data_IF_054310545567
#
_entry.id   IF_054310545567
#
_cell.length_a   1.000
_cell.length_b   1.000
_cell.length_c   1.000
_cell.angle_alpha   90.00
_cell.angle_beta   90.00
_cell.angle_gamma   90.00
#
_symmetry.space_group_name_H-M   'P 1'
#
loop_
_entity.id
_entity.type
_entity.pdbx_description
1 polymer ?
#
# COMPACT_ATOMS: atom_id res chain seq x y z
N UNK A 1 -14.18 -2.60 -3.62
CA UNK A 1 -15.11 -2.65 -2.51
C UNK A 1 -14.72 -3.82 -2.07
N UNK A 2 -14.73 -3.88 -0.62
CA UNK A 2 -14.58 -4.96 0.03
C UNK A 2 -15.90 -5.64 1.58
N UNK A 3 -16.18 -6.65 1.48
CA UNK A 3 -16.94 -6.53 2.86
C UNK A 3 -16.00 -6.38 4.30
N UNK A 4 -16.63 -5.69 5.76
CA UNK A 4 -15.86 -6.26 6.66
C UNK A 4 -15.61 -7.44 7.18
N UNK A 5 -14.16 -7.60 7.68
CA UNK A 5 -13.71 -8.99 7.74
C UNK A 5 -12.74 -9.50 6.76
N UNK A 6 -13.24 -9.04 5.56
CA UNK A 6 -12.67 -9.93 4.58
C UNK A 6 -11.28 -8.90 4.31
N UNK A 7 -10.51 -9.35 3.80
CA UNK A 7 -8.99 -8.86 3.22
C UNK A 7 -8.58 -7.71 1.91
N UNK A 8 -8.14 -7.23 1.65
CA UNK A 8 -8.13 -6.32 1.07
C UNK A 8 -6.52 -6.49 0.27
N UNK A 9 -6.34 -6.06 -1.28
CA UNK A 9 -4.88 -6.42 -1.54
C UNK A 9 -4.55 -5.49 -2.89
N UNK A 10 -3.58 -4.57 -2.62
CA UNK A 10 -3.42 -3.21 -3.73
C UNK A 10 -2.01 -3.59 -4.37
N UNK A 11 -2.10 -3.48 -5.73
CA UNK A 11 -0.87 -3.71 -6.21
C UNK A 11 -0.47 -2.48 -6.86
N UNK A 12 0.89 -2.31 -6.56
CA UNK A 12 1.32 -1.14 -7.55
C UNK A 12 2.41 -1.41 -8.51
N UNK A 13 1.62 -1.94 -9.92
CA UNK A 13 1.37 -2.38 -10.97
C UNK A 13 2.93 -0.92 -11.93
N UNK A 14 4.47 -1.53 -11.46
CA UNK A 14 5.67 -0.16 -12.46
C UNK A 14 5.86 -0.70 -13.43
N UNK A 15 5.94 0.12 -14.45
CA UNK A 15 6.62 -0.16 -15.57
C UNK A 15 8.00 0.99 -15.76
N UNK A 16 9.31 0.47 -16.54
CA UNK A 16 10.54 1.25 -16.03
C UNK A 16 11.38 0.76 -15.66
N UNK A 17 12.79 0.87 -15.56
CA UNK A 17 13.37 0.64 -14.99
C UNK A 17 15.19 2.20 -15.12
N UNK A 18 15.60 2.36 -13.99
CA UNK A 18 15.26 1.80 -12.67
C UNK A 18 13.97 1.85 -11.82
N UNK A 19 14.50 1.56 -10.87
CA UNK A 19 13.48 1.72 -9.90
C UNK A 19 13.94 1.87 -8.40
N UNK A 20 14.30 3.09 -7.70
CA UNK A 20 15.20 2.99 -6.75
C UNK A 20 13.97 2.86 -5.50
N UNK A 21 12.73 2.98 -5.59
CA UNK A 21 11.91 2.90 -4.28
C UNK A 21 10.65 3.04 -4.65
N UNK A 22 9.65 2.38 -3.79
CA UNK A 22 7.94 2.35 -3.76
C UNK A 22 7.80 2.44 -2.60
N UNK A 23 6.97 3.70 -2.26
CA UNK A 23 6.45 4.21 -1.43
C UNK A 23 4.95 4.00 -0.80
N UNK A 24 4.22 3.29 0.38
CA UNK A 24 2.80 3.41 0.45
C UNK A 24 2.27 4.92 1.35
N UNK A 25 0.90 5.31 0.60
CA UNK A 25 0.31 6.34 1.55
C UNK A 25 -0.96 5.95 1.89
N UNK A 26 -1.36 6.28 3.02
CA UNK A 26 -3.17 6.18 3.19
C UNK A 26 -3.59 7.35 3.51
N UNK A 27 -4.52 8.39 2.86
CA UNK A 27 -4.46 9.51 3.38
C UNK A 27 -3.73 10.37 3.17
N UNK A 28 -2.64 10.30 2.65
CA UNK A 28 -1.49 11.03 2.38
C UNK A 28 -0.22 10.95 3.59
N UNK A 29 -0.64 9.70 4.36
CA UNK A 29 0.05 9.37 5.91
C UNK A 29 0.62 8.36 5.58
N UNK A 30 1.86 8.21 5.23
CA UNK A 30 3.07 6.76 5.59
C UNK A 30 2.45 5.64 6.52
N UNK A 31 1.66 4.75 5.29
CA UNK A 31 1.55 3.72 6.18
C UNK A 31 2.70 3.00 6.83
N UNK A 32 2.89 3.42 8.32
CA UNK A 32 4.15 2.65 9.68
C UNK A 32 4.55 2.10 8.98
N UNK A 33 6.12 2.68 9.22
CA UNK A 33 7.50 2.33 8.81
C UNK A 33 7.61 0.97 8.08
N UNK A 34 7.66 1.13 6.77
CA UNK A 34 8.28 -0.11 5.89
C UNK A 34 9.73 0.13 5.90
N UNK A 35 10.29 -0.47 7.09
CA UNK A 35 11.85 -0.46 7.20
C UNK A 35 12.47 -1.67 6.46
N UNK A 36 12.78 -1.70 5.74
CA UNK A 36 13.06 -3.09 4.27
C UNK A 36 13.76 -3.90 5.06
N UNK A 37 12.04 -4.45 5.48
CA UNK A 37 12.20 -5.97 5.72
C UNK A 37 11.68 -6.30 7.07
N UNK A 38 10.93 -5.21 7.74
CA UNK A 38 10.61 -5.55 8.94
C UNK A 38 8.75 -5.14 9.46
N UNK A 39 7.95 -6.07 8.21
CA UNK A 39 6.37 -5.89 8.47
C UNK A 39 6.13 -6.70 9.79
N UNK A 40 6.17 -6.21 10.72
CA UNK A 40 5.63 -6.60 12.47
C UNK A 40 4.53 -7.75 11.85
N UNK A 41 5.20 -8.96 12.17
CA UNK A 41 4.50 -10.62 11.98
C UNK A 41 3.50 -10.27 12.80
N UNK A 42 2.10 -10.21 12.31
CA UNK A 42 1.20 -9.53 13.37
C UNK A 42 0.14 -8.63 12.89
N UNK A 43 1.22 -7.20 11.89
CA UNK A 43 0.10 -6.28 11.49
C UNK A 43 -1.02 -6.78 10.43
N UNK A 44 -2.30 -6.45 11.07
CA UNK A 44 -3.09 -6.44 10.00
C UNK A 44 -2.62 -5.97 8.61
N UNK A 45 -2.03 -4.70 8.75
CA UNK A 45 -1.54 -3.70 7.27
C UNK A 45 -0.32 -4.09 6.75
N UNK A 46 0.38 -4.92 6.08
CA UNK A 46 1.47 -5.44 5.97
C UNK A 46 1.77 -5.43 4.15
N UNK A 47 3.31 -5.19 4.20
CA UNK A 47 3.70 -5.54 2.79
C UNK A 47 3.54 -6.68 3.01
N UNK A 48 2.86 -7.76 1.29
CA UNK A 48 3.61 -8.78 0.63
C UNK A 48 4.93 -8.53 0.04
N UNK A 49 5.09 -7.55 -0.57
CA UNK A 49 6.33 -7.00 -1.50
C UNK A 49 6.36 -5.31 -1.18
N UNK A 50 7.40 -5.12 -1.51
CA UNK A 50 7.44 -3.21 -1.71
C UNK A 50 6.60 -2.66 -3.07
N UNK A 51 5.50 -3.39 -3.89
CA UNK A 51 4.74 -3.06 -4.99
C UNK A 51 3.22 -3.62 -4.39
N UNK A 52 3.05 -4.45 -2.96
CA UNK A 52 2.11 -5.29 -2.50
C UNK A 52 1.65 -5.14 -1.20
N UNK A 53 0.29 -4.12 -1.26
CA UNK A 53 0.13 -3.92 0.31
C UNK A 53 -1.20 -4.74 0.38
N UNK A 54 -0.94 -5.37 1.39
CA UNK A 54 -2.47 -6.34 2.20
C UNK A 54 -2.82 -6.00 3.41
N UNK A 55 -4.25 -5.86 3.46
CA UNK A 55 -4.99 -5.32 4.39
C UNK A 55 -5.73 -6.71 5.05
N UNK A 56 -5.55 -7.06 5.89
CA UNK A 56 -6.52 -8.22 6.49
C UNK A 56 -7.48 -7.82 7.35
N UNK A 57 -8.50 -8.28 7.70
CA UNK A 57 -9.83 -7.95 8.65
C UNK A 57 -10.23 -7.01 8.43
N UNK A 58 -10.47 -6.37 7.32
CA UNK A 58 -10.55 -5.04 6.97
C UNK A 58 -11.99 -4.53 7.82
N UNK A 59 -11.55 -3.13 8.38
CA UNK A 59 -12.43 -2.29 9.39
C UNK A 59 -12.49 -1.44 8.78
N UNK A 60 -13.65 -0.65 9.46
CA UNK A 60 -14.05 0.81 9.26
C UNK A 60 -13.27 2.13 8.84
N UNK A 61 -12.33 1.99 9.67
CA UNK A 61 -10.83 3.07 9.95
C UNK A 61 -10.07 2.29 8.83
N UNK A 62 -10.07 1.39 8.07
CA UNK A 62 -9.08 1.24 7.11
C UNK A 62 -9.54 1.78 5.81
N UNK A 63 -10.77 2.62 5.52
CA UNK A 63 -11.35 3.38 4.37
C UNK A 63 -10.37 4.14 4.33
N UNK A 64 -9.94 4.41 3.17
CA UNK A 64 -9.65 5.55 2.44
C UNK A 64 -8.65 5.60 1.29
N UNK A 65 -8.16 6.52 0.81
CA UNK A 65 -7.30 6.41 -0.25
C UNK A 65 -5.92 5.98 0.02
N UNK A 66 -5.64 4.75 -0.98
CA UNK A 66 -4.51 4.20 -0.36
C UNK A 66 -3.50 4.68 -2.13
N UNK A 67 -2.24 5.33 -1.68
CA UNK A 67 -1.50 5.41 -2.87
C UNK A 67 -0.06 4.91 -2.36
N UNK A 68 0.14 4.50 -4.42
CA UNK A 68 2.05 4.31 -4.00
C UNK A 68 2.67 5.09 -5.03
N UNK A 69 3.57 5.32 -4.31
CA UNK A 69 4.55 6.22 -4.83
C UNK A 69 5.78 5.57 -5.60
N UNK A 70 6.08 6.06 -6.22
CA UNK A 70 7.42 5.09 -7.43
C UNK A 70 8.36 6.27 -7.56
N UNK A 71 9.80 6.01 -6.72
CA UNK A 71 10.76 7.43 -7.62
C UNK A 71 11.88 6.17 -8.31
N UNK A 72 12.78 7.06 -8.83
CA UNK A 72 14.31 7.08 -9.70
C UNK A 72 14.56 8.24 -9.37
N UNK A 73 16.36 8.11 -9.70
CA UNK A 73 16.53 9.66 -9.26
C UNK A 73 16.24 10.65 -10.15
N UNK A 74 15.38 10.52 -11.42
CA UNK A 74 14.94 11.36 -12.46
C UNK A 74 13.62 11.68 -12.29
N UNK A 75 12.70 10.87 -12.16
CA UNK A 75 11.38 10.70 -12.15
C UNK A 75 10.37 10.24 -10.55
N UNK A 76 9.22 11.13 -10.57
CA UNK A 76 8.38 9.96 -9.91
C UNK A 76 6.54 10.10 -10.01
N UNK A 77 6.42 8.81 -10.21
CA UNK A 77 5.00 8.13 -10.51
C UNK A 77 4.28 7.51 -9.55
N UNK A 78 3.11 7.92 -9.46
CA UNK A 78 1.88 7.27 -8.50
C UNK A 78 0.66 6.75 -9.00
N UNK A 79 -0.04 6.04 -8.51
CA UNK A 79 -1.15 5.24 -8.56
C UNK A 79 -2.04 4.99 -7.42
N UNK A 80 -3.01 5.51 -7.63
CA UNK A 80 -3.80 5.29 -6.54
C UNK A 80 -5.52 4.87 -6.23
N UNK A 81 -6.15 4.20 -5.17
CA UNK A 81 -7.40 3.23 -5.16
C UNK A 81 -8.02 3.78 -4.14
N UNK A 82 -9.01 3.85 -3.74
CA UNK A 82 -9.60 3.91 -3.03
C UNK A 82 -10.30 2.58 -2.30
N UNK A 83 -10.70 2.43 -1.11
CA UNK A 83 -10.89 1.29 -0.19
C UNK A 83 -12.19 1.91 0.42
N UNK A 84 -13.51 0.96 -0.48
CA UNK A 84 -14.71 1.23 0.09
C UNK A 84 -15.35 -0.08 0.68
N UNK A 85 -15.74 0.08 2.03
CA UNK A 85 -16.93 -0.67 2.47
C UNK A 85 -18.34 -1.34 1.56
N UNK A 86 -18.68 -2.13 1.77
CA UNK A 86 -19.61 -2.87 0.74
C UNK A 86 -20.48 -4.06 1.66
#
# INVERSE_FOLDING_TARGET
>A
VVNSGDSATFNCSVTGSPIDSVHWLRNAESVAPISDGETSAGSRVRLLSQQVLHVSGVTRSDRGMYQCFVRNDRETAQGSAELRLG
#
